data_IF_683791179624
#
_entry.id   IF_683791179624
#
_cell.length_a   1.000
_cell.length_b   1.000
_cell.length_c   1.000
_cell.angle_alpha   90.00
_cell.angle_beta   90.00
_cell.angle_gamma   90.00
#
_symmetry.space_group_name_H-M   'P 1'
#
loop_
_entity.id
_entity.type
_entity.pdbx_description
1 polymer ?
#
# COMPACT_ATOMS: atom_id res chain seq x y z
N UNK A 1 6.27 9.19 0.52
CA UNK A 1 6.35 7.99 1.30
C UNK A 1 4.54 7.56 1.85
N UNK A 2 4.23 7.91 2.56
CA UNK A 2 3.10 7.40 3.52
C UNK A 2 1.68 7.13 2.05
N UNK A 3 1.67 8.08 1.33
CA UNK A 3 0.50 7.47 0.55
C UNK A 3 1.17 6.71 -1.20
N UNK A 4 2.56 6.91 -1.01
CA UNK A 4 3.06 6.08 -1.96
C UNK A 4 3.11 4.42 -1.40
N UNK A 5 3.28 4.13 -0.30
CA UNK A 5 3.27 3.15 0.26
C UNK A 5 1.63 2.56 0.46
N UNK A 6 0.95 3.43 0.00
CA UNK A 6 -0.61 2.98 0.44
C UNK A 6 -1.25 2.58 -1.43
N UNK A 7 -0.66 3.19 -2.32
CA UNK A 7 -0.54 2.89 -3.70
C UNK A 7 0.15 1.30 -3.95
N UNK A 8 1.24 1.38 -3.46
CA UNK A 8 1.74 -0.28 -3.84
C UNK A 8 1.00 -1.29 -3.45
N UNK A 9 0.30 -1.10 -1.62
CA UNK A 9 -0.58 -1.83 -1.34
C UNK A 9 -1.70 -2.12 -1.39
N UNK A 10 -2.22 -0.85 -2.42
CA UNK A 10 -3.65 -1.12 -3.43
C UNK A 10 -2.76 -2.35 -5.00
N UNK A 11 -1.63 -1.73 -5.47
CA UNK A 11 -1.12 -2.62 -6.83
C UNK A 11 -0.97 -3.91 -6.16
N UNK A 12 -0.50 -4.40 -5.15
CA UNK A 12 0.07 -5.66 -4.40
C UNK A 12 -1.69 -6.27 -4.26
N UNK A 13 -2.23 -5.92 -3.77
CA UNK A 13 -3.76 -6.50 -3.64
C UNK A 13 -4.58 -7.33 -4.88
N UNK A 14 -4.58 -6.28 -5.85
CA UNK A 14 -4.66 -6.27 -7.14
C UNK A 14 -4.17 -7.52 -8.20
N UNK A 15 -2.60 -7.80 -7.63
CA UNK A 15 -2.07 -8.77 -8.19
C UNK A 15 -2.48 -10.40 -7.50
N UNK A 16 -2.53 -10.00 -5.88
CA UNK A 16 -2.78 -11.09 -5.57
C UNK A 16 -4.52 -11.50 -5.66
N UNK A 17 -5.36 -11.01 -5.97
CA UNK A 17 -6.83 -11.28 -6.47
C UNK A 17 -7.01 -11.39 -7.44
N UNK A 18 -5.75 -11.10 -8.74
CA UNK A 18 -5.90 -11.16 -10.22
C UNK A 18 -7.03 -9.90 -10.32
N UNK A 19 -7.23 -8.99 -10.07
CA UNK A 19 -8.20 -7.92 -10.33
C UNK A 19 -7.98 -6.66 -10.04
N UNK A 20 -7.98 -5.48 -11.55
CA UNK A 20 -7.71 -3.79 -11.28
C UNK A 20 -8.47 -3.66 -10.13
N UNK A 21 -8.08 -2.94 -9.23
CA UNK A 21 -8.65 -2.63 -8.17
C UNK A 21 -9.13 -0.85 -8.41
N UNK A 22 -10.49 -0.66 -7.79
CA UNK A 22 -10.93 0.86 -7.81
C UNK A 22 -10.14 1.96 -8.04
N UNK A 23 -10.17 2.80 -8.69
CA UNK A 23 -9.32 4.02 -8.56
C UNK A 23 -8.15 4.46 -7.75
N UNK A 24 -7.30 4.62 -7.68
CA UNK A 24 -6.90 5.07 -6.55
C UNK A 24 -7.40 7.33 -5.84
N UNK A 25 -7.03 7.17 -4.63
CA UNK A 25 -8.05 8.52 -4.17
C UNK A 25 -7.06 9.44 -5.01
N UNK A 26 -5.83 9.67 -5.14
CA UNK A 26 -5.07 10.48 -6.45
C UNK A 26 -5.06 9.98 -7.64
N UNK A 27 -5.47 10.94 -8.75
CA UNK A 27 -4.76 10.52 -9.90
C UNK A 27 -3.15 10.63 -10.03
N UNK A 28 -2.56 9.84 -10.91
CA UNK A 28 -1.27 9.74 -11.56
C UNK A 28 -0.88 8.17 -11.10
N UNK A 29 0.34 7.55 -10.73
CA UNK A 29 1.05 6.97 -10.46
C UNK A 29 2.62 6.89 -9.32
N UNK A 30 2.67 5.89 -8.46
CA UNK A 30 3.41 5.32 -7.47
C UNK A 30 3.99 6.80 -6.94
N UNK A 31 4.94 8.15 -7.21
CA UNK A 31 5.17 8.99 -6.73
C UNK A 31 4.06 10.12 -7.00
N UNK A 32 3.23 10.57 -5.90
CA UNK A 32 2.15 11.80 -6.53
C UNK A 32 2.89 12.88 -5.52
N UNK A 33 2.33 14.37 -6.67
CA UNK A 33 3.06 15.57 -6.42
C UNK A 33 1.53 15.99 -5.42
N UNK A 34 2.07 16.53 -3.85
CA UNK A 34 1.11 17.04 -2.67
C UNK A 34 1.15 18.54 -2.97
N UNK A 35 2.22 19.36 -3.96
CA UNK A 35 2.09 20.73 -3.90
C UNK A 35 0.91 21.57 -4.56
N UNK A 36 0.45 20.64 -5.38
CA UNK A 36 -0.27 21.33 -6.39
C UNK A 36 -2.22 21.52 -5.52
N UNK A 37 -3.28 22.18 -6.22
CA UNK A 37 -4.24 22.50 -5.56
C UNK A 37 -5.18 21.04 -5.39
N UNK A 38 -5.13 19.57 -5.78
CA UNK A 38 -5.44 18.43 -6.16
C UNK A 38 -4.68 18.22 -4.41
N UNK A 39 -3.82 18.76 -3.51
CA UNK A 39 -3.14 18.10 -1.96
C UNK A 39 -4.30 17.63 -1.06
N UNK A 40 -3.75 16.39 -1.14
CA UNK A 40 -4.35 15.43 -0.06
C UNK A 40 -3.90 16.19 1.57
N UNK A 41 -4.60 16.52 2.61
CA UNK A 41 -4.17 16.94 3.44
C UNK A 41 -4.15 15.29 4.65
N UNK A 42 -2.78 15.78 5.62
CA UNK A 42 -2.28 14.75 6.41
C UNK A 42 -3.49 13.69 6.94
N UNK A 43 -4.32 13.70 7.49
CA UNK A 43 -5.26 13.49 7.81
C UNK A 43 -5.99 11.96 6.55
N UNK A 44 -6.37 13.05 5.19
CA UNK A 44 -6.34 11.93 4.68
C UNK A 44 -5.42 11.06 3.53
N UNK A 45 -4.49 11.40 3.43
CA UNK A 45 -3.09 10.41 3.08
C UNK A 45 -3.10 9.16 4.32
N UNK A 46 -3.54 9.73 5.73
CA UNK A 46 -3.91 8.46 6.93
C UNK A 46 -4.86 7.52 6.27
N UNK A 47 -6.20 8.28 6.28
CA UNK A 47 -7.00 7.45 5.62
C UNK A 47 -6.82 6.49 4.67
N UNK A 48 -5.99 6.66 3.52
CA UNK A 48 -5.82 6.22 2.40
C UNK A 48 -4.72 4.95 2.66
N UNK A 49 -3.80 5.14 3.48
CA UNK A 49 -3.07 4.38 4.15
C UNK A 49 -3.97 2.96 4.84
N UNK A 50 -4.78 3.77 5.82
CA UNK A 50 -5.53 2.26 6.92
C UNK A 50 -6.33 1.93 5.87
N UNK A 51 -7.35 2.65 4.85
CA UNK A 51 -7.81 1.95 3.82
C UNK A 51 -7.23 0.61 2.82
N UNK A 52 -5.58 0.91 2.44
CA UNK A 52 -5.50 0.37 1.29
C UNK A 52 -4.50 -1.13 2.17
N UNK A 53 -4.02 -0.64 3.73
CA UNK A 53 -3.67 -1.89 4.49
C UNK A 53 -4.66 -2.85 4.98
N UNK A 54 -6.02 -2.40 5.29
CA UNK A 54 -7.45 -3.16 5.86
C UNK A 54 -7.64 -4.12 4.58
N UNK A 55 -7.97 -3.23 3.81
CA UNK A 55 -8.20 -4.42 2.03
C UNK A 55 -7.29 -5.17 1.62
N UNK A 56 -5.60 -4.91 1.84
CA UNK A 56 -4.70 -5.90 1.54
C UNK A 56 -4.69 -6.97 2.16
N UNK A 57 -5.19 -6.55 3.72
CA UNK A 57 -4.23 -7.69 4.77
C UNK A 57 -6.02 -8.65 4.24
N UNK A 58 -7.41 -8.40 4.06
CA UNK A 58 -8.64 -8.93 3.74
C UNK A 58 -8.06 -10.06 2.54
N UNK A 59 -7.45 -9.00 1.74
CA UNK A 59 -7.39 -10.29 0.28
C UNK A 59 -6.32 -11.26 0.94
N UNK A 60 -4.92 -11.02 1.83
CA UNK A 60 -4.05 -12.05 2.17
C UNK A 60 -5.04 -13.11 2.65
N UNK A 61 -6.14 -12.44 3.82
CA UNK A 61 -6.87 -13.55 3.83
C UNK A 61 -7.75 -14.36 3.49
N UNK A 62 -8.57 -13.91 2.62
CA UNK A 62 -9.24 -14.48 1.63
C UNK A 62 -8.44 -15.43 0.64
N UNK A 63 -7.45 -14.96 0.26
CA UNK A 63 -6.50 -15.68 -0.70
C UNK A 63 -6.01 -16.98 0.34
N UNK A 64 -5.35 -16.95 1.60
CA UNK A 64 -5.12 -17.91 2.44
C UNK A 64 -6.44 -18.95 2.52
N UNK A 65 -7.75 -18.75 2.82
CA UNK A 65 -8.88 -19.24 3.02
C UNK A 65 -9.38 -20.00 2.05
N UNK A 66 -8.93 -19.67 0.53
CA UNK A 66 -9.44 -20.50 -0.72
C UNK A 66 -10.80 -19.70 -0.99
N UNK A 67 -10.92 -18.10 -0.56
CA UNK A 67 -11.94 -17.76 -0.65
C UNK A 67 -12.17 -16.94 -2.24
N UNK A 68 -10.68 -16.67 -2.30
CA UNK A 68 -10.27 -15.97 -3.44
C UNK A 68 -9.15 -16.84 -4.09
N UNK A 69 -9.46 -16.80 -5.54
CA UNK A 69 -8.40 -17.99 -6.31
C UNK A 69 -6.98 -16.39 -6.92
N UNK A 70 -6.30 -16.78 -6.73
CA UNK A 70 -4.62 -16.10 -7.20
C UNK A 70 -4.38 -17.25 -8.17
N UNK A 71 -4.37 -16.53 -9.57
CA UNK A 71 -3.55 -17.00 -10.85
C UNK A 71 -2.29 -17.16 -9.96
N UNK A 72 -1.08 -16.36 -9.16
CA UNK A 72 -0.14 -16.87 -8.53
C UNK A 72 -0.05 -17.90 -7.99
N UNK A 73 1.34 -18.80 -8.15
CA UNK A 73 2.19 -19.47 -7.25
C UNK A 73 2.11 -19.36 -5.85
N UNK A 74 2.77 -20.39 -4.96
CA UNK A 74 2.13 -19.99 -3.45
C UNK A 74 3.45 -19.12 -3.61
N UNK A 75 4.75 -19.47 -3.83
CA UNK A 75 6.13 -19.34 -3.71
C UNK A 75 5.93 -17.49 -4.18
N UNK A 76 5.23 -16.96 -5.25
CA UNK A 76 4.88 -15.49 -6.06
C UNK A 76 4.38 -15.18 -4.98
N UNK A 77 2.85 -15.56 -4.40
CA UNK A 77 1.93 -14.61 -3.16
C UNK A 77 2.71 -14.31 -2.16
N UNK A 78 3.55 -15.85 -1.34
CA UNK A 78 4.46 -15.17 -0.17
C UNK A 78 5.30 -14.24 -0.80
N UNK A 79 6.09 -14.41 -1.37
CA UNK A 79 7.06 -13.56 -2.06
C UNK A 79 6.63 -11.92 -1.95
N UNK A 80 5.19 -11.64 -2.52
CA UNK A 80 4.79 -10.69 -3.03
C UNK A 80 4.10 -9.92 -1.80
N UNK A 81 3.49 -10.65 -0.90
CA UNK A 81 3.58 -10.02 0.86
C UNK A 81 4.51 -9.84 1.85
N UNK A 82 5.88 -10.46 1.53
CA UNK A 82 6.80 -10.02 2.05
C UNK A 82 7.75 -8.94 1.59
N UNK A 83 7.53 -8.71 0.50
CA UNK A 83 7.80 -7.57 -0.71
C UNK A 83 7.16 -6.36 0.16
N UNK A 84 5.64 -6.57 -0.23
CA UNK A 84 4.78 -5.22 0.86
C UNK A 84 5.28 -5.08 2.26
N UNK A 85 5.43 -5.85 2.86
CA UNK A 85 5.42 -5.82 4.19
C UNK A 85 7.36 -5.04 4.84
N UNK A 86 8.02 -5.87 4.09
CA UNK A 86 9.50 -5.63 3.93
C UNK A 86 9.40 -3.72 3.64
N UNK A 87 8.83 -3.77 2.77
CA UNK A 87 8.65 -2.01 1.64
C UNK A 87 7.68 -1.22 2.85
N UNK A 88 6.88 -1.74 3.72
CA UNK A 88 6.41 -0.98 4.80
C UNK A 88 7.18 -0.80 6.05
N UNK A 89 7.84 -1.38 6.09
CA UNK A 89 8.71 -1.24 7.69
C UNK A 89 10.05 -0.34 7.02
N UNK A 90 10.51 -0.81 5.72
CA UNK A 90 11.41 0.36 5.37
C UNK A 90 10.96 2.08 5.06
N UNK A 91 10.29 2.38 4.43
CA UNK A 91 9.44 3.48 4.40
C UNK A 91 9.37 4.21 6.11
N UNK A 92 8.21 2.97 7.10
CA UNK A 92 8.59 3.48 8.36
C UNK A 92 9.27 3.63 9.01
N UNK A 93 11.04 3.60 9.05
CA UNK A 93 11.86 3.49 9.21
C UNK A 93 12.37 4.95 8.84
N UNK A 94 12.34 5.35 7.23
CA UNK A 94 12.60 6.63 6.29
C UNK A 94 12.38 7.58 7.41
N UNK A 95 10.65 7.77 7.47
CA UNK A 95 9.87 8.48 8.10
C UNK A 95 10.48 9.05 9.75
N UNK A 96 10.92 7.64 10.45
CA UNK A 96 11.19 8.01 11.51
C UNK A 96 13.03 8.91 11.80
N UNK A 97 13.98 8.14 10.61
CA UNK A 97 14.97 9.11 10.37
C UNK A 97 14.06 10.73 10.65
N UNK A 98 13.84 10.81 9.00
CA UNK A 98 13.58 11.88 9.13
C UNK A 98 13.03 13.07 10.06
N UNK A 99 12.19 12.32 11.24
CA UNK A 99 11.65 13.34 12.34
C UNK A 99 12.34 13.55 13.14
N UNK A 100 13.94 12.35 13.28
CA UNK A 100 14.82 12.28 14.50
C UNK A 100 16.09 13.50 13.80
N UNK A 101 16.22 13.53 12.82
CA UNK A 101 16.78 14.90 11.62
C UNK A 101 16.23 16.12 12.06
N UNK A 102 15.16 16.29 11.87
CA UNK A 102 14.47 17.71 12.36
C UNK A 102 13.87 18.10 13.48
N UNK A 103 14.37 17.32 14.86
CA UNK A 103 14.23 17.12 16.11
C UNK A 103 12.21 16.82 16.36
N UNK A 104 11.78 16.17 15.82
CA UNK A 104 10.46 15.98 15.98
C UNK A 104 10.35 14.64 16.38
#
# INVERSE_FOLDING_TARGET
MALHHAFCARSVRGQLSGTTPEPFVLEGQDWFELSGPERLAWPQIQAAVEKEQTKLAAAVADVAAGRTLSQLSEAERFNLVLGITCHAVYHAGQIQLLKRLRGV
#
